data_IF_204946128665
#
_entry.id   IF_204946128665
#
_cell.length_a   1.000
_cell.length_b   1.000
_cell.length_c   1.000
_cell.angle_alpha   90.00
_cell.angle_beta   90.00
_cell.angle_gamma   90.00
#
_symmetry.space_group_name_H-M   'P 1'
#
loop_
_entity.id
_entity.type
_entity.pdbx_description
1 polymer ?
#
# COMPACT_ATOMS: atom_id res chain seq x y z
N UNK A 1 10.10 -3.61 -26.69
CA UNK A 1 11.23 -4.46 -26.53
C UNK A 1 11.85 -4.04 -25.39
N UNK A 2 12.07 -4.95 -24.46
CA UNK A 2 12.55 -4.66 -23.01
C UNK A 2 14.79 -4.79 -23.21
N UNK A 3 15.48 -3.71 -22.94
CA UNK A 3 16.65 -3.71 -23.46
C UNK A 3 17.65 -4.95 -22.78
N UNK A 4 18.03 -5.55 -23.39
CA UNK A 4 18.98 -6.76 -23.04
C UNK A 4 19.78 -6.80 -21.98
N UNK A 5 20.46 -5.74 -21.72
CA UNK A 5 21.41 -5.55 -20.76
C UNK A 5 20.49 -5.35 -19.15
N UNK A 6 19.36 -4.87 -19.36
CA UNK A 6 18.33 -5.13 -17.79
C UNK A 6 17.96 -6.60 -17.58
N UNK A 7 17.75 -7.14 -18.32
CA UNK A 7 17.05 -8.96 -18.30
C UNK A 7 18.85 -9.23 -17.78
N UNK A 8 19.56 -9.15 -18.61
CA UNK A 8 20.68 -9.91 -18.16
C UNK A 8 21.59 -9.66 -16.35
N UNK A 9 21.08 -8.08 -16.24
CA UNK A 9 21.89 -7.34 -14.54
C UNK A 9 20.34 -8.38 -13.92
N UNK A 10 19.38 -8.37 -14.43
CA UNK A 10 18.43 -9.19 -12.92
C UNK A 10 19.16 -10.93 -12.86
N UNK A 11 19.32 -11.47 -13.72
CA UNK A 11 20.00 -12.95 -14.07
C UNK A 11 21.40 -12.48 -13.13
N UNK A 12 22.16 -11.77 -13.77
CA UNK A 12 23.38 -11.72 -12.87
C UNK A 12 22.79 -11.27 -11.52
N UNK A 13 22.47 -10.31 -11.15
CA UNK A 13 22.03 -10.06 -9.34
C UNK A 13 21.80 -11.37 -9.27
N UNK A 14 20.81 -11.81 -9.76
CA UNK A 14 20.13 -13.18 -9.02
C UNK A 14 21.51 -14.33 -8.50
N UNK A 15 21.95 -15.14 -9.67
CA UNK A 15 23.39 -15.70 -9.20
C UNK A 15 24.07 -14.77 -8.43
N UNK A 16 24.35 -13.50 -8.37
CA UNK A 16 25.25 -13.44 -7.20
C UNK A 16 24.64 -13.52 -5.77
N UNK A 17 23.56 -13.31 -5.84
CA UNK A 17 22.53 -13.54 -4.44
C UNK A 17 22.48 -15.08 -3.99
N UNK A 18 22.48 -15.81 -4.57
CA UNK A 18 22.41 -17.22 -4.56
C UNK A 18 23.67 -17.77 -4.14
N UNK A 19 25.20 -17.17 -4.08
CA UNK A 19 26.32 -17.17 -3.69
C UNK A 19 26.55 -16.32 -3.06
N UNK A 20 25.79 -15.10 -2.38
CA UNK A 20 26.03 -14.51 -1.32
C UNK A 20 25.17 -15.24 -0.16
N UNK A 21 24.03 -15.88 -0.31
CA UNK A 21 23.13 -16.87 0.40
C UNK A 21 23.70 -18.18 1.04
N UNK A 22 24.78 -18.74 -0.14
CA UNK A 22 25.30 -20.20 0.65
C UNK A 22 26.48 -19.62 1.18
N UNK A 23 26.63 -18.53 1.87
CA UNK A 23 28.27 -17.99 2.61
C UNK A 23 27.54 -18.43 4.17
N UNK A 24 28.32 -19.13 5.00
CA UNK A 24 27.71 -19.54 5.96
C UNK A 24 27.73 -18.03 7.19
N UNK A 25 29.35 -17.01 6.72
CA UNK A 25 29.47 -15.90 7.99
C UNK A 25 28.70 -14.68 7.55
N UNK A 26 27.59 -14.67 6.91
CA UNK A 26 26.48 -13.63 6.74
C UNK A 26 26.06 -13.56 8.26
N UNK A 27 26.28 -11.85 8.24
CA UNK A 27 25.38 -10.68 9.28
C UNK A 27 24.14 -11.10 8.91
N UNK A 28 22.98 -11.06 10.35
CA UNK A 28 21.63 -11.71 10.33
C UNK A 28 20.98 -10.36 9.58
N UNK A 29 21.37 -9.00 9.25
CA UNK A 29 20.65 -7.69 8.60
C UNK A 29 21.13 -8.17 6.95
N UNK A 30 22.13 -8.53 6.70
CA UNK A 30 22.68 -8.67 5.10
C UNK A 30 22.16 -9.76 4.87
N UNK A 31 21.51 -11.03 5.59
CA UNK A 31 21.26 -12.34 5.61
C UNK A 31 19.41 -11.83 5.01
N UNK A 32 18.53 -11.26 6.17
CA UNK A 32 17.11 -10.71 5.85
C UNK A 32 17.07 -10.31 4.13
N UNK A 33 17.98 -9.00 4.09
CA UNK A 33 17.85 -8.58 3.03
C UNK A 33 17.89 -8.76 1.54
N UNK A 34 19.23 -9.71 1.23
CA UNK A 34 19.21 -9.96 0.35
C UNK A 34 18.30 -11.34 0.16
N UNK A 35 17.88 -12.07 1.39
CA UNK A 35 16.46 -13.25 1.06
C UNK A 35 15.84 -12.52 0.80
N UNK A 36 15.05 -11.57 1.15
CA UNK A 36 14.12 -10.40 0.90
C UNK A 36 14.42 -10.61 -0.59
N UNK A 37 15.66 -9.84 -1.09
CA UNK A 37 15.83 -9.48 -2.43
C UNK A 37 15.60 -10.75 -3.89
N UNK A 38 16.26 -11.42 -3.27
CA UNK A 38 15.99 -12.86 -3.86
C UNK A 38 14.78 -13.77 -4.25
N UNK A 39 13.92 -13.42 -2.91
CA UNK A 39 13.13 -13.53 -3.08
C UNK A 39 11.95 -13.54 -4.44
N UNK A 40 12.06 -12.07 -4.57
CA UNK A 40 11.50 -11.05 -5.22
C UNK A 40 11.92 -11.51 -6.36
N UNK A 41 13.86 -11.57 -7.31
CA UNK A 41 13.99 -11.71 -8.01
C UNK A 41 13.74 -13.36 -8.31
N UNK A 42 12.89 -14.18 -7.75
CA UNK A 42 12.87 -16.05 -8.19
C UNK A 42 11.73 -16.26 -8.72
N UNK A 43 10.54 -14.72 -8.52
CA UNK A 43 9.52 -14.49 -8.79
C UNK A 43 9.21 -14.39 -10.45
N UNK A 44 10.51 -13.66 -11.02
CA UNK A 44 10.61 -13.34 -12.56
C UNK A 44 11.84 -14.22 -13.43
N UNK A 45 12.36 -14.79 -12.15
CA UNK A 45 13.80 -15.10 -12.61
C UNK A 45 13.79 -16.15 -14.13
N UNK A 46 12.67 -17.23 -14.14
CA UNK A 46 12.25 -17.79 -15.29
C UNK A 46 11.70 -16.97 -16.44
N UNK A 47 11.01 -16.44 -16.22
CA UNK A 47 10.32 -15.57 -17.58
C UNK A 47 12.14 -14.42 -18.03
N UNK A 48 13.19 -14.05 -17.55
CA UNK A 48 14.62 -13.44 -17.62
C UNK A 48 14.92 -14.03 -18.52
N UNK A 49 15.16 -15.62 -17.90
CA UNK A 49 15.86 -16.60 -18.66
C UNK A 49 15.44 -17.14 -19.80
N UNK A 50 13.79 -17.39 -19.55
CA UNK A 50 13.32 -17.90 -21.24
C UNK A 50 13.29 -16.82 -22.27
N UNK A 51 13.21 -15.42 -21.45
CA UNK A 51 13.23 -14.38 -22.90
C UNK A 51 14.23 -14.52 -23.38
N UNK A 52 15.61 -14.13 -22.76
CA UNK A 52 16.92 -14.12 -23.13
C UNK A 52 17.13 -15.40 -24.56
N UNK A 53 16.49 -16.56 -23.87
CA UNK A 53 16.77 -17.81 -25.14
C UNK A 53 15.47 -17.43 -26.29
N UNK A 54 14.71 -17.04 -25.80
CA UNK A 54 13.41 -16.82 -26.94
C UNK A 54 13.99 -15.80 -27.52
N UNK A 55 14.95 -14.54 -27.24
CA UNK A 55 15.80 -13.86 -28.71
C UNK A 55 16.87 -14.36 -29.52
N UNK A 56 17.83 -15.39 -28.72
CA UNK A 56 18.44 -15.83 -29.55
C UNK A 56 17.78 -17.35 -30.19
N UNK A 57 16.50 -17.62 -29.76
CA UNK A 57 15.95 -18.86 -30.61
C UNK A 57 15.38 -17.88 -32.22
N UNK A 58 15.19 -16.77 -31.80
CA UNK A 58 14.56 -15.81 -32.80
C UNK A 58 15.39 -15.42 -33.81
N UNK A 59 16.58 -15.19 -33.48
CA UNK A 59 17.69 -14.57 -34.21
C UNK A 59 18.36 -15.68 -34.68
N UNK A 60 18.52 -17.21 -34.00
CA UNK A 60 18.33 -18.39 -35.41
C UNK A 60 17.39 -18.42 -36.47
N UNK A 61 15.97 -18.23 -36.00
CA UNK A 61 15.36 -18.99 -36.84
C UNK A 61 14.93 -17.84 -38.17
N UNK A 62 15.47 -16.45 -37.70
CA UNK A 62 15.17 -15.48 -38.66
C UNK A 62 17.06 -15.43 -39.73
N UNK A 63 18.06 -16.10 -39.38
CA UNK A 63 19.00 -16.39 -40.08
C UNK A 63 18.57 -17.60 -41.09
N UNK A 64 18.04 -18.45 -40.72
CA UNK A 64 17.51 -19.62 -41.41
C UNK A 64 16.16 -19.06 -42.70
N UNK A 65 15.64 -18.12 -42.44
CA UNK A 65 14.86 -17.48 -43.47
C UNK A 65 15.17 -16.56 -44.18
N UNK A 66 16.21 -15.91 -43.59
CA UNK A 66 16.98 -15.15 -44.75
C UNK A 66 18.39 -15.93 -45.63
N UNK A 67 18.25 -17.49 -45.38
CA UNK A 67 19.52 -18.26 -45.94
C UNK A 67 18.15 -18.72 -47.45
N UNK A 68 18.58 -18.15 -48.44
CA UNK A 68 18.23 -18.52 -50.02
C UNK A 68 18.01 -20.21 -50.03
N UNK A 69 19.11 -20.83 -49.26
CA UNK A 69 19.09 -22.37 -49.78
C UNK A 69 18.71 -23.39 -48.92
N UNK A 70 17.85 -22.40 -48.03
CA UNK A 70 16.77 -23.27 -47.38
C UNK A 70 15.80 -24.01 -47.88
N UNK A 71 15.71 -25.37 -47.34
CA UNK A 71 14.86 -26.38 -48.21
C UNK A 71 13.01 -25.80 -48.13
N UNK A 72 12.25 -25.82 -48.93
CA UNK A 72 10.63 -25.58 -48.33
C UNK A 72 10.13 -26.06 -47.70
N UNK A 73 10.56 -27.17 -47.09
CA UNK A 73 9.64 -27.98 -45.68
C UNK A 73 10.85 -27.16 -44.76
N UNK A 74 11.75 -26.89 -44.29
CA UNK A 74 12.29 -26.51 -43.55
C UNK A 74 12.05 -24.96 -42.97
N UNK A 75 11.82 -24.31 -44.40
CA UNK A 75 10.94 -23.03 -44.44
C UNK A 75 9.59 -22.59 -43.88
N UNK A 76 9.08 -23.54 -44.11
CA UNK A 76 7.54 -23.61 -44.07
C UNK A 76 7.53 -23.53 -42.33
N UNK A 77 8.46 -24.84 -42.03
CA UNK A 77 8.47 -24.77 -40.06
C UNK A 77 9.15 -23.75 -39.58
N UNK A 78 10.01 -23.08 -40.07
CA UNK A 78 11.14 -22.13 -39.59
C UNK A 78 9.21 -20.70 -39.27
N UNK A 79 8.85 -20.69 -40.59
CA UNK A 79 7.96 -19.44 -40.58
C UNK A 79 7.07 -19.94 -39.04
N UNK A 80 6.70 -20.91 -39.17
CA UNK A 80 5.80 -21.40 -38.01
C UNK A 80 6.12 -21.03 -36.49
N UNK A 81 7.58 -21.27 -36.27
CA UNK A 81 8.13 -21.44 -35.10
C UNK A 81 8.52 -19.99 -35.16
N UNK A 82 9.00 -19.04 -35.82
CA UNK A 82 8.79 -17.62 -36.03
C UNK A 82 7.26 -16.83 -35.19
N UNK A 83 6.25 -17.51 -35.41
CA UNK A 83 5.21 -17.11 -34.81
C UNK A 83 4.37 -17.59 -33.44
N UNK A 84 5.11 -18.78 -33.30
CA UNK A 84 5.08 -19.16 -32.07
C UNK A 84 5.81 -18.58 -30.66
N UNK A 85 7.57 -18.22 -31.75
CA UNK A 85 8.39 -17.56 -30.43
C UNK A 85 7.92 -15.87 -30.25
N UNK A 86 7.71 -15.83 -31.11
CA UNK A 86 6.89 -14.35 -30.78
C UNK A 86 5.52 -13.35 -29.79
N UNK A 87 5.24 -14.91 -29.89
CA UNK A 87 4.17 -14.79 -28.97
C UNK A 87 4.41 -15.46 -27.45
N UNK A 88 5.93 -15.83 -27.52
CA UNK A 88 6.27 -16.51 -26.35
C UNK A 88 7.18 -15.01 -25.71
N UNK A 89 8.04 -14.25 -26.70
CA UNK A 89 8.38 -12.83 -26.16
C UNK A 89 7.47 -12.09 -25.85
N UNK A 90 6.64 -12.26 -26.44
CA UNK A 90 5.10 -10.72 -26.11
C UNK A 90 4.92 -11.54 -24.32
N UNK A 91 4.90 -12.55 -24.85
CA UNK A 91 4.07 -12.96 -22.54
C UNK A 91 5.45 -12.38 -21.63
N UNK A 92 6.39 -13.14 -22.13
CA UNK A 92 7.32 -12.66 -21.39
C UNK A 92 8.16 -11.58 -21.07
N UNK A 93 7.91 -10.72 -22.08
CA UNK A 93 7.97 -9.11 -22.24
C UNK A 93 6.52 -8.22 -21.41
N UNK A 94 5.95 -8.24 -21.38
CA UNK A 94 4.73 -8.26 -20.65
C UNK A 94 4.99 -8.86 -19.09
N UNK A 95 5.31 -10.15 -18.62
CA UNK A 95 5.60 -10.15 -17.52
C UNK A 95 6.82 -9.51 -16.92
N UNK A 96 7.67 -9.39 -17.34
CA UNK A 96 9.17 -8.60 -17.29
C UNK A 96 9.26 -7.03 -17.21
N UNK A 97 8.15 -6.00 -17.36
CA UNK A 97 7.65 -4.80 -17.86
C UNK A 97 6.85 -4.84 -16.57
N UNK A 98 6.11 -5.42 -16.31
CA UNK A 98 5.43 -5.59 -14.90
C UNK A 98 6.11 -5.87 -13.54
N UNK A 99 7.55 -6.30 -13.50
CA UNK A 99 8.09 -6.76 -12.57
C UNK A 99 8.62 -5.49 -12.85
N UNK A 100 9.26 -4.47 -13.70
CA UNK A 100 10.38 -3.38 -13.75
C UNK A 100 9.74 -2.31 -13.13
N UNK A 101 8.04 -2.29 -13.06
CA UNK A 101 7.41 -1.02 -12.60
C UNK A 101 8.49 -0.85 -11.10
N UNK A 102 8.27 0.50 -10.87
CA UNK A 102 8.57 0.84 -9.20
C UNK A 102 7.82 0.50 -8.48
N UNK A 103 8.43 -0.37 -7.41
CA UNK A 103 7.52 -1.34 -6.45
C UNK A 103 7.24 0.35 -5.06
N UNK A 104 5.96 0.26 -5.33
CA UNK A 104 5.48 0.98 -4.02
C UNK A 104 5.77 0.51 -2.72
N UNK A 105 7.23 1.39 -1.48
CA UNK A 105 7.19 0.28 -0.19
C UNK A 105 6.09 0.42 0.34
N UNK A 106 5.39 0.94 -0.10
CA UNK A 106 3.83 1.14 0.77
C UNK A 106 2.63 -0.61 0.81
N UNK A 107 2.93 -0.89 -0.96
CA UNK A 107 2.60 -2.11 -0.84
C UNK A 107 2.83 -3.69 0.01
N UNK A 108 3.83 -3.29 0.35
CA UNK A 108 4.45 -4.73 1.53
C UNK A 108 3.76 -4.10 2.98
N UNK A 109 2.92 -3.00 3.14
CA UNK A 109 2.40 -2.68 4.65
C UNK A 109 0.82 -3.53 4.81
N UNK A 110 0.67 -3.68 5.82
CA UNK A 110 -0.84 -3.68 6.07
C UNK A 110 -1.67 -2.60 6.04
N UNK A 111 -3.05 -2.81 5.34
CA UNK A 111 -3.54 -1.46 5.56
C UNK A 111 -4.90 -1.31 6.59
N UNK A 112 -4.76 0.19 7.01
CA UNK A 112 -6.31 1.11 7.45
C UNK A 112 -7.27 1.08 6.94
N UNK A 113 -8.39 0.13 7.07
CA UNK A 113 -9.74 0.67 5.92
C UNK A 113 -10.49 1.38 6.61
N UNK A 114 -10.89 2.71 6.26
CA UNK A 114 -12.01 3.28 6.73
C UNK A 114 -13.34 3.54 5.95
N UNK A 115 -14.53 2.90 6.13
CA UNK A 115 -15.71 2.96 5.39
C UNK A 115 -16.74 3.45 6.42
N UNK A 116 -17.14 5.19 5.73
CA UNK A 116 -18.15 6.20 5.99
C UNK A 116 -19.00 6.03 5.21
N UNK A 117 -20.72 6.05 6.02
CA UNK A 117 -21.84 6.43 5.38
C UNK A 117 -21.51 7.86 4.88
N UNK A 118 -22.41 7.91 3.57
CA UNK A 118 -21.90 9.01 2.36
C UNK A 118 -23.50 9.40 2.32
N UNK A 119 -23.92 10.19 1.34
CA UNK A 119 -25.18 10.42 1.07
C UNK A 119 -25.79 9.38 1.10
N UNK A 120 -27.22 9.55 1.77
CA UNK A 120 -28.12 8.71 1.36
C UNK A 120 -28.59 7.57 3.06
N UNK A 121 -28.16 8.81 4.09
CA UNK A 121 -28.86 8.45 5.45
C UNK A 121 -28.47 6.79 5.96
N UNK A 122 -29.61 6.81 6.54
CA UNK A 122 -29.82 5.27 7.63
C UNK A 122 -29.31 4.19 6.41
N UNK A 123 -29.59 4.73 4.73
CA UNK A 123 -29.52 3.24 4.05
C UNK A 123 -28.06 3.49 3.59
N UNK A 124 -26.99 4.21 3.33
CA UNK A 124 -25.81 4.53 3.48
C UNK A 124 -24.85 3.80 4.53
N UNK A 125 -25.54 3.80 5.51
CA UNK A 125 -25.18 3.26 7.12
C UNK A 125 -25.10 1.72 6.83
N UNK A 126 -26.18 1.10 6.60
CA UNK A 126 -26.78 0.02 6.21
C UNK A 126 -25.32 -0.57 4.95
N UNK A 127 -24.88 -0.05 4.42
CA UNK A 127 -24.43 -0.14 3.01
C UNK A 127 -23.19 -0.24 3.17
N UNK A 128 -22.32 0.75 4.11
CA UNK A 128 -21.40 1.07 4.91
C UNK A 128 -20.74 -0.56 5.67
N UNK A 129 -21.99 -1.27 6.15
CA UNK A 129 -21.65 -1.98 7.04
C UNK A 129 -21.79 -3.85 5.72
N UNK A 130 -22.58 -3.64 4.91
CA UNK A 130 -22.37 -4.67 3.69
C UNK A 130 -21.12 -4.78 3.14
N UNK A 131 -20.76 -3.26 3.01
CA UNK A 131 -19.41 -3.15 2.36
C UNK A 131 -17.94 -3.69 3.26
N UNK A 132 -18.01 -3.63 4.90
CA UNK A 132 -17.28 -4.05 5.52
C UNK A 132 -17.16 -5.34 5.95
N UNK A 133 -18.56 -6.19 5.79
CA UNK A 133 -19.23 -7.44 5.60
C UNK A 133 -18.18 -8.21 4.74
N UNK A 134 -18.14 -7.37 3.60
CA UNK A 134 -17.67 -8.15 2.19
C UNK A 134 -16.03 -7.86 2.10
N UNK A 135 -15.28 -6.99 3.14
CA UNK A 135 -14.09 -6.82 3.26
C UNK A 135 -13.51 -8.35 4.20
N UNK A 136 -14.36 -7.63 5.35
CA UNK A 136 -14.62 -9.31 5.84
C UNK A 136 -14.30 -10.35 5.60
N UNK A 137 -14.38 -10.75 4.68
CA UNK A 137 -15.07 -12.15 3.91
C UNK A 137 -13.43 -12.32 3.03
N UNK A 138 -13.19 -11.15 1.68
CA UNK A 138 -12.08 -11.12 1.68
C UNK A 138 -11.07 -11.29 2.14
N UNK A 139 -10.74 -10.86 3.61
CA UNK A 139 -9.79 -11.21 4.10
C UNK A 139 -9.54 -12.24 4.77
N UNK A 140 -10.50 -12.88 5.57
CA UNK A 140 -11.00 -14.42 5.64
C UNK A 140 -10.06 -15.43 4.42
N UNK A 141 -10.74 -15.25 3.05
CA UNK A 141 -10.24 -15.58 1.84
C UNK A 141 -8.90 -16.08 1.67
N UNK A 142 -8.14 -14.63 2.08
CA UNK A 142 -6.81 -14.39 1.80
C UNK A 142 -5.95 -14.72 2.85
N UNK A 143 -6.53 -14.93 3.59
CA UNK A 143 -5.83 -15.51 5.04
C UNK A 143 -5.18 -14.04 5.98
N UNK A 144 -6.09 -13.19 5.88
CA UNK A 144 -5.58 -12.05 6.55
C UNK A 144 -6.34 -11.74 7.89
N UNK A 145 -5.42 -11.36 9.06
CA UNK A 145 -6.67 -11.01 10.12
C UNK A 145 -6.89 -9.68 9.78
N UNK A 146 -8.25 -9.12 10.51
CA UNK A 146 -9.20 -7.99 10.97
C UNK A 146 -9.21 -7.47 12.12
N UNK A 147 -8.40 -6.25 12.07
CA UNK A 147 -8.68 -5.93 13.83
C UNK A 147 -9.88 -4.43 13.30
N UNK A 148 -10.98 -4.74 14.42
CA UNK A 148 -11.78 -3.57 14.66
C UNK A 148 -11.13 -2.20 15.68
N UNK A 149 -10.58 -1.12 14.89
CA UNK A 149 -9.77 0.36 15.77
C UNK A 149 -11.06 1.04 16.55
N UNK A 150 -12.15 1.17 15.61
CA UNK A 150 -12.74 2.61 15.90
C UNK A 150 -14.40 2.03 15.07
N UNK A 151 -15.59 1.62 15.91
CA UNK A 151 -16.99 1.77 15.59
C UNK A 151 -17.74 2.88 15.60
N UNK A 152 -18.48 3.69 15.11
CA UNK A 152 -19.75 4.59 15.32
C UNK A 152 -21.20 3.88 14.44
N UNK A 153 -21.84 3.51 15.78
CA UNK A 153 -22.93 2.65 14.97
C UNK A 153 -24.17 3.85 14.76
N UNK A 154 -24.70 3.33 13.63
CA UNK A 154 -25.66 4.10 13.31
C UNK A 154 -27.15 3.91 14.06
N UNK A 155 -28.07 4.94 14.46
CA UNK A 155 -29.18 4.68 15.29
C UNK A 155 -30.33 3.84 14.66
N UNK A 156 -30.53 3.64 13.23
CA UNK A 156 -31.04 2.57 12.21
C UNK A 156 -30.36 1.23 12.45
N UNK A 157 -29.46 1.11 12.87
CA UNK A 157 -28.45 0.33 12.22
C UNK A 157 -27.29 0.60 11.05
N UNK A 158 -26.31 -0.44 11.33
CA UNK A 158 -25.10 -0.32 9.98
C UNK A 158 -24.17 0.66 10.93
N UNK A 159 -23.45 1.00 9.88
CA UNK A 159 -22.36 2.03 10.66
C UNK A 159 -22.08 3.28 9.83
N UNK A 160 -22.22 4.82 10.81
CA UNK A 160 -21.65 6.06 10.37
C UNK A 160 -20.32 5.64 9.80
N UNK A 161 -19.43 5.07 11.24
CA UNK A 161 -18.51 5.12 10.51
C UNK A 161 -17.71 3.70 11.12
N UNK A 162 -16.72 3.01 10.23
CA UNK A 162 -16.03 1.72 10.83
C UNK A 162 -13.95 2.13 10.24
N UNK A 163 -13.06 1.38 11.51
CA UNK A 163 -11.93 1.86 10.76
C UNK A 163 -11.68 0.53 11.63
N UNK A 164 -10.79 -0.26 10.70
CA UNK A 164 -9.85 -1.17 11.08
C UNK A 164 -8.81 -1.55 10.53
N UNK A 165 -8.11 -2.08 11.18
CA UNK A 165 -7.05 -2.34 10.37
C UNK A 165 -6.69 -4.34 10.12
N UNK A 166 -6.49 -3.85 8.80
CA UNK A 166 -6.15 -5.55 8.03
C UNK A 166 -4.91 -5.79 7.89
N UNK A 167 -4.49 -7.19 8.90
CA UNK A 167 -3.37 -7.46 9.14
C UNK A 167 -2.95 -8.76 7.95
N UNK A 168 -1.68 -8.70 7.31
CA UNK A 168 -1.46 -10.04 6.39
C UNK A 168 -0.45 -8.86 4.90
N UNK A 169 0.12 -10.62 4.45
CA UNK A 169 1.10 -10.06 3.36
C UNK A 169 0.39 -9.54 1.80
N UNK A 170 0.87 -8.46 1.39
CA UNK A 170 0.46 -7.66 0.14
C UNK A 170 -1.07 -6.84 0.41
N UNK A 171 -1.55 -7.14 1.75
CA UNK A 171 -3.00 -6.27 1.70
C UNK A 171 -2.63 -4.89 1.31
N UNK A 172 -2.28 -4.24 1.74
CA UNK A 172 -2.26 -2.83 1.19
C UNK A 172 -1.98 -2.87 -0.31
N UNK A 173 -1.84 -3.48 -1.20
CA UNK A 173 -1.34 -3.61 -2.62
C UNK A 173 -2.90 -4.02 -3.11
N UNK A 174 -3.40 -4.74 -2.53
CA UNK A 174 -4.55 -5.20 -3.38
C UNK A 174 -5.68 -4.27 -2.86
N UNK A 175 -5.93 -3.61 -1.61
CA UNK A 175 -6.95 -2.82 -1.11
C UNK A 175 -6.81 -1.50 -1.42
N UNK A 176 -6.01 -0.63 -1.89
CA UNK A 176 -5.18 0.19 -2.51
C UNK A 176 -6.57 0.98 -3.50
N UNK A 177 -6.84 -0.09 -4.46
CA UNK A 177 -7.68 0.26 -5.48
C UNK A 177 -9.39 0.66 -5.15
N UNK A 178 -9.96 0.19 -3.52
CA UNK A 178 -10.72 0.55 -3.04
C UNK A 178 -11.09 1.51 -2.60
N UNK A 179 -10.55 2.10 -2.54
CA UNK A 179 -10.66 3.82 -2.26
C UNK A 179 -11.46 4.82 -3.19
N UNK A 180 -12.40 5.09 -2.68
CA UNK A 180 -13.41 6.29 -3.41
C UNK A 180 -14.46 6.12 -3.12
N UNK A 181 -15.48 6.55 -3.57
CA UNK A 181 -16.88 6.35 -3.29
C UNK A 181 -17.73 5.14 -4.37
N UNK A 182 -18.26 4.66 -3.48
CA UNK A 182 -19.54 3.62 -4.05
C UNK A 182 -20.69 3.60 -3.17
N UNK A 183 -21.00 3.12 -5.17
CA UNK A 183 -22.89 3.75 -4.78
C UNK A 183 -23.22 2.28 -4.93
N UNK A 184 -24.30 2.19 -4.52
CA UNK A 184 -25.65 1.43 -4.11
C UNK A 184 -26.70 1.94 -4.64
N UNK A 185 -27.15 0.78 -4.87
CA UNK A 185 -28.88 0.78 -5.72
C UNK A 185 -29.78 0.00 -5.63
N UNK A 186 -30.44 0.17 -4.42
CA UNK A 186 -31.48 -0.90 -3.91
C UNK A 186 -33.08 -0.54 -3.23
N UNK A 187 -33.77 -1.28 -3.45
CA UNK A 187 -35.10 -1.06 -2.38
C UNK A 187 -34.57 -1.34 -0.85
N UNK A 188 -34.12 -0.09 0.41
CA UNK A 188 -34.04 -0.22 1.22
C UNK A 188 -35.14 -1.41 2.22
N UNK A 189 -34.83 -2.12 3.50
CA UNK A 189 -35.40 -2.66 4.30
C UNK A 189 -36.45 -1.71 5.32
N UNK A 190 -36.41 -0.09 4.84
CA UNK A 190 -36.81 0.75 5.22
C UNK A 190 -38.02 1.48 4.51
N UNK A 191 -38.04 0.54 3.22
CA UNK A 191 -38.95 1.71 2.33
C UNK A 191 -39.85 1.37 2.44
N UNK A 192 -41.39 1.34 2.65
CA UNK A 192 -42.57 0.59 2.25
C UNK A 192 -43.09 0.36 0.91
N UNK A 193 -42.54 1.52 -0.43
CA UNK A 193 -43.01 1.79 -1.38
C UNK A 193 -42.54 1.21 -2.14
N UNK A 194 -41.30 0.45 -2.52
CA UNK A 194 -40.80 -0.24 -2.99
C UNK A 194 -39.91 0.22 -3.86
N UNK A 195 -39.56 1.90 -3.64
CA UNK A 195 -38.79 2.51 -4.46
C UNK A 195 -37.52 2.09 -4.38
N UNK A 196 -36.81 1.92 -5.83
CA UNK A 196 -35.13 2.17 -5.58
C UNK A 196 -34.39 3.64 -4.90
N UNK A 197 -33.71 3.05 -3.84
CA UNK A 197 -32.97 4.39 -3.04
C UNK A 197 -31.27 4.56 -3.79
N UNK A 198 -30.55 5.56 -3.95
CA UNK A 198 -29.43 5.15 -4.44
C UNK A 198 -28.84 6.19 -3.27
N UNK A 199 -28.00 4.91 -2.65
CA UNK A 199 -27.13 5.82 -1.68
C UNK A 199 -25.64 5.38 -1.82
N UNK A 200 -24.41 6.26 -1.30
CA UNK A 200 -23.37 6.03 -1.20
C UNK A 200 -22.41 5.81 0.22
N UNK A 201 -21.35 4.90 -0.03
CA UNK A 201 -20.76 5.05 1.15
C UNK A 201 -19.11 5.26 0.60
N UNK A 202 -18.49 5.90 1.62
CA UNK A 202 -17.05 6.10 1.12
C UNK A 202 -16.18 5.22 1.69
N UNK A 203 -14.82 4.62 0.59
CA UNK A 203 -13.84 3.84 1.18
C UNK A 203 -12.16 4.27 1.07
N UNK A 204 -11.69 4.37 2.14
CA UNK A 204 -10.37 5.27 2.21
C UNK A 204 -9.54 3.86 2.74
N UNK A 205 -8.76 3.64 2.40
CA UNK A 205 -7.11 2.74 2.45
C UNK A 205 -5.93 3.05 2.64
N UNK A 206 -5.47 3.56 3.48
CA UNK A 206 -4.40 3.93 4.05
C UNK A 206 -3.00 2.87 4.18
N UNK A 207 -1.89 2.73 4.24
CA UNK A 207 -1.45 2.24 4.40
C UNK A 207 -0.68 2.09 5.99
N UNK A 208 -0.51 1.51 6.78
CA UNK A 208 -0.56 1.48 8.20
C UNK A 208 0.94 1.84 8.58
N UNK A 209 0.82 2.82 9.37
CA UNK A 209 2.65 3.81 9.18
C UNK A 209 3.25 2.85 10.67
N UNK A 210 4.48 2.31 10.40
CA UNK A 210 5.51 2.07 10.93
C UNK A 210 5.13 3.07 12.64
N UNK A 211 5.53 2.36 14.00
CA UNK A 211 5.45 2.98 15.16
C UNK A 211 6.94 3.96 14.59
N UNK A 212 6.62 5.31 15.60
CA UNK A 212 7.69 5.99 15.25
C UNK A 212 8.13 6.05 16.69
N UNK A 213 9.53 5.32 16.48
CA UNK A 213 11.01 5.16 17.69
C UNK A 213 11.51 6.84 17.31
N UNK A 214 11.13 7.60 18.27
CA UNK A 214 11.55 8.87 18.39
C UNK A 214 13.10 8.98 19.12
N UNK A 215 14.16 8.82 18.26
CA UNK A 215 15.61 8.88 18.38
C UNK A 215 16.04 10.44 18.74
N UNK A 216 16.24 10.52 19.59
CA UNK A 216 16.73 12.14 20.28
C UNK A 216 18.29 12.07 19.84
N UNK A 217 19.13 12.01 18.99
CA UNK A 217 20.81 12.43 18.54
C UNK A 217 21.10 14.06 19.89
N UNK A 218 21.97 13.28 20.84
CA UNK A 218 22.65 14.31 21.79
C UNK A 218 23.55 15.65 20.53
N UNK A 219 23.90 15.17 18.97
CA UNK A 219 24.09 16.38 18.63
C UNK A 219 23.13 17.27 18.20
N UNK A 220 21.73 17.24 18.41
CA UNK A 220 20.34 18.06 18.14
C UNK A 220 20.27 18.56 19.58
N UNK A 221 21.00 18.21 20.44
CA UNK A 221 20.33 18.85 21.71
C UNK A 221 20.65 20.50 22.39
N UNK A 222 20.91 21.31 22.58
CA UNK A 222 21.83 22.48 23.10
C UNK A 222 20.87 22.45 24.76
N UNK A 223 21.98 21.97 25.63
CA UNK A 223 21.41 21.69 27.02
C UNK A 223 21.98 22.89 28.06
N UNK A 224 21.39 23.98 28.26
CA UNK A 224 22.12 25.13 29.27
C UNK A 224 21.53 25.24 30.68
N UNK A 225 22.40 25.50 31.67
CA UNK A 225 21.84 25.17 32.47
C UNK A 225 21.81 26.83 33.35
N UNK A 226 21.33 26.94 34.55
CA UNK A 226 20.90 28.46 34.68
C UNK A 226 20.38 28.05 36.46
N UNK A 227 20.32 29.38 37.13
CA UNK A 227 19.68 29.11 38.66
C UNK A 227 18.37 29.27 38.25
N UNK A 228 17.81 28.21 39.42
CA UNK A 228 15.97 28.45 39.55
C UNK A 228 15.90 29.56 40.25
N UNK A 229 14.79 29.81 39.54
CA UNK A 229 13.63 30.92 40.54
C UNK A 229 12.72 30.18 40.92
N UNK A 230 12.43 30.92 42.32
CA UNK A 230 11.85 30.56 43.66
C UNK A 230 12.20 31.16 44.32
N UNK A 231 10.63 31.37 45.63
CA UNK A 231 10.80 31.83 46.97
C UNK A 231 11.99 31.36 47.84
N UNK A 232 13.23 32.38 47.71
CA UNK A 232 14.31 32.31 48.10
C UNK A 232 14.72 31.00 49.29
N UNK A 233 16.19 30.45 49.44
CA UNK A 233 16.81 30.34 50.04
C UNK A 233 18.26 29.95 50.13
N UNK A 234 19.29 29.85 50.57
CA UNK A 234 20.46 29.79 50.15
C UNK A 234 20.99 28.52 49.02
N UNK A 235 20.35 27.67 48.91
CA UNK A 235 20.46 26.10 47.65
C UNK A 235 19.84 26.97 46.37
N UNK A 236 18.97 27.67 46.50
CA UNK A 236 18.38 28.21 45.17
C UNK A 236 19.03 28.95 44.46
N UNK A 237 19.83 30.40 45.22
CA UNK A 237 20.65 31.45 44.81
C UNK A 237 21.92 31.13 44.65
N UNK A 238 22.87 29.85 44.97
CA UNK A 238 24.45 29.50 45.13
C UNK A 238 24.58 28.09 43.71
N UNK A 239 23.40 27.34 43.30
CA UNK A 239 23.60 26.45 42.73
C UNK A 239 22.82 26.64 41.50
N UNK A 240 23.25 26.08 40.33
CA UNK A 240 22.56 26.23 38.85
C UNK A 240 22.02 24.57 38.20
N UNK A 241 20.68 24.51 39.39
CA UNK A 241 19.89 23.36 39.19
C UNK A 241 19.33 23.13 38.14
N UNK A 242 18.23 24.56 37.57
CA UNK A 242 17.56 24.84 36.23
C UNK A 242 18.70 24.12 35.09
N UNK A 243 17.92 23.78 34.69
CA UNK A 243 17.80 22.93 33.56
C UNK A 243 17.17 23.25 32.09
N UNK A 244 17.91 24.02 30.97
CA UNK A 244 16.76 24.37 29.94
C UNK A 244 17.46 23.12 28.58
N UNK A 245 16.45 22.47 27.86
CA UNK A 245 16.94 21.67 27.09
C UNK A 245 16.11 21.98 25.88
N UNK A 246 16.96 22.56 24.67
CA UNK A 246 16.30 22.92 23.26
C UNK A 246 16.92 22.39 22.36
N UNK A 247 16.02 21.41 21.78
CA UNK A 247 15.75 20.30 20.55
C UNK A 247 15.95 21.32 19.54
N UNK A 248 16.75 21.39 18.55
CA UNK A 248 17.42 22.74 17.70
C UNK A 248 17.02 22.47 16.26
N UNK A 249 16.61 21.50 15.56
CA UNK A 249 15.97 20.64 14.86
C UNK A 249 13.68 21.04 14.71
N UNK A 250 13.63 20.78 15.75
CA UNK A 250 12.20 21.41 16.18
C UNK A 250 12.16 22.70 16.52
N UNK A 251 13.14 23.52 17.34
CA UNK A 251 12.74 24.63 17.94
C UNK A 251 12.51 24.38 19.57
N UNK A 252 11.54 23.20 19.43
CA UNK A 252 11.54 22.82 21.02
C UNK A 252 12.01 23.23 22.36
N UNK A 253 11.56 24.12 23.20
CA UNK A 253 12.37 24.22 24.13
C UNK A 253 11.64 23.83 25.47
N UNK A 254 12.10 23.32 26.40
CA UNK A 254 11.96 22.81 27.45
C UNK A 254 12.73 23.24 29.15
N UNK A 255 12.24 23.72 29.62
CA UNK A 255 13.04 24.53 31.12
C UNK A 255 12.85 23.53 32.20
N UNK A 256 13.21 22.93 32.95
CA UNK A 256 13.06 22.09 34.29
C UNK A 256 13.89 22.78 35.55
N UNK A 257 12.92 22.49 36.96
CA UNK A 257 13.81 23.51 37.86
C UNK A 257 13.13 22.83 39.20
N UNK A 258 12.14 21.93 38.93
CA UNK A 258 11.39 21.56 39.99
C UNK A 258 12.11 20.62 41.13
N UNK A 259 13.29 19.83 40.74
CA UNK A 259 14.50 19.29 41.51
C UNK A 259 15.82 20.10 41.82
N UNK A 260 15.95 19.84 43.25
CA UNK A 260 17.53 20.08 43.37
C UNK A 260 18.72 19.64 42.60
N UNK A 261 18.75 18.28 42.04
CA UNK A 261 19.39 17.78 41.14
C UNK A 261 19.49 18.34 39.98
N UNK A 262 20.40 18.87 39.17
CA UNK A 262 20.66 19.38 38.09
C UNK A 262 20.13 18.10 37.29
N UNK A 263 21.12 16.63 37.50
CA UNK A 263 21.20 15.54 36.75
C UNK A 263 19.42 14.98 36.60
N UNK A 264 18.74 15.43 37.65
CA UNK A 264 17.17 14.62 38.16
C UNK A 264 16.50 15.74 36.94
N UNK A 265 16.27 16.88 37.22
CA UNK A 265 16.04 18.02 35.84
C UNK A 265 16.67 17.80 34.82
N UNK A 266 17.62 17.28 34.34
CA UNK A 266 17.89 17.14 32.33
C UNK A 266 16.93 15.84 32.35
N UNK A 267 17.00 15.06 33.42
CA UNK A 267 16.51 13.37 32.83
C UNK A 267 14.58 13.76 32.54
N UNK A 268 14.46 14.61 33.33
CA UNK A 268 12.84 14.85 33.60
C UNK A 268 12.70 15.88 32.03
N UNK A 269 13.55 16.45 31.69
CA UNK A 269 13.52 17.54 30.74
C UNK A 269 13.93 16.34 29.02
N UNK A 270 14.23 15.71 29.44
CA UNK A 270 14.51 14.64 27.84
C UNK A 270 13.33 14.24 28.12
N UNK A 271 12.91 13.33 29.15
CA UNK A 271 11.60 12.39 28.98
C UNK A 271 10.51 13.65 28.53
N UNK A 272 9.92 14.68 28.52
CA UNK A 272 9.29 15.52 28.67
C UNK A 272 9.57 16.02 26.77
N UNK A 273 10.75 16.21 26.43
CA UNK A 273 10.64 16.33 25.46
C UNK A 273 10.86 15.11 24.13
N UNK A 274 11.35 14.19 24.84
CA UNK A 274 10.69 12.85 24.10
C UNK A 274 9.09 12.86 24.00
N UNK A 275 8.33 12.95 24.74
CA UNK A 275 6.81 13.02 24.52
C UNK A 275 6.19 14.26 23.62
N UNK A 276 6.66 15.78 24.02
CA UNK A 276 6.48 16.28 22.78
C UNK A 276 6.44 16.46 21.55
N UNK A 277 8.16 15.78 20.78
CA UNK A 277 8.81 15.01 20.18
C UNK A 277 7.61 13.79 19.31
N UNK A 278 7.17 12.90 19.69
CA UNK A 278 6.54 11.80 20.03
C UNK A 278 5.01 12.43 19.14
N UNK A 279 4.39 13.64 20.11
CA UNK A 279 3.13 14.05 19.91
C UNK A 279 3.02 14.88 18.58
N UNK A 280 4.16 15.53 18.01
CA UNK A 280 4.08 16.76 17.00
C UNK A 280 4.87 15.68 15.93
N UNK A 281 5.19 14.55 15.84
CA UNK A 281 5.07 13.69 14.95
C UNK A 281 3.91 13.01 14.75
N UNK A 282 2.81 12.58 16.04
CA UNK A 282 2.00 11.94 15.58
C UNK A 282 1.12 13.04 14.71
N UNK A 283 1.04 14.15 15.42
CA UNK A 283 -0.04 14.98 14.51
C UNK A 283 0.43 15.28 13.52
N UNK A 284 1.81 15.40 12.88
CA UNK A 284 2.10 15.76 11.56
C UNK A 284 1.58 14.22 10.48
N UNK A 285 2.12 12.91 11.15
CA UNK A 285 1.42 11.90 10.66
C UNK A 285 -0.29 11.77 10.35
N UNK A 286 -0.91 12.47 11.48
CA UNK A 286 -2.44 12.47 11.46
C UNK A 286 -3.16 13.38 10.08
N UNK A 287 -2.03 14.72 10.16
CA UNK A 287 -2.75 15.59 9.25
C UNK A 287 -1.82 14.89 7.53
N UNK A 288 -1.37 14.28 7.14
CA UNK A 288 -0.59 13.77 6.24
C UNK A 288 -1.51 12.84 5.85
N UNK A 289 -2.30 11.93 6.89
CA UNK A 289 -3.18 10.55 6.46
C UNK A 289 -4.83 10.76 5.96
N UNK A 290 -5.26 12.64 6.83
CA UNK A 290 -5.86 13.33 6.30
C UNK A 290 -6.50 13.89 5.38
N UNK A 291 -5.10 14.32 4.70
CA UNK A 291 -4.69 14.64 3.45
C UNK A 291 -4.81 13.74 2.76
N UNK A 292 -3.99 12.61 2.65
CA UNK A 292 -3.98 11.60 1.76
C UNK A 292 -5.48 11.16 1.75
N UNK A 293 -6.05 10.52 2.95
CA UNK A 293 -7.59 10.41 2.72
C UNK A 293 -8.91 11.56 2.21
N UNK A 294 -8.26 12.73 1.94
CA UNK A 294 -9.36 13.50 1.63
C UNK A 294 -9.06 13.54 -0.52
N UNK A 295 -7.51 13.21 -0.19
CA UNK A 295 -7.63 13.22 -1.81
C UNK A 295 -7.86 11.91 -2.71
N UNK A 296 -8.42 10.90 -1.78
CA UNK A 296 -8.91 9.87 -1.98
C UNK A 296 -10.12 9.66 -2.08
N UNK A 297 -11.10 10.23 -1.53
CA UNK A 297 -12.30 10.59 -0.97
C UNK A 297 -13.11 11.39 -2.35
N UNK A 298 -12.78 12.52 -2.33
CA UNK A 298 -12.91 14.06 -3.05
C UNK A 298 -14.17 14.49 -2.11
N UNK A 299 -15.33 14.76 -2.53
CA UNK A 299 -16.50 15.42 -2.39
C UNK A 299 -17.10 14.34 -0.86
N UNK A 300 -17.30 13.15 -2.03
CA UNK A 300 -18.20 11.98 -1.37
C UNK A 300 -19.50 12.09 -2.03
N UNK A 301 -19.59 12.34 -3.29
CA UNK A 301 -20.49 12.78 -3.89
C UNK A 301 -20.95 11.25 -4.70
N UNK A 302 -22.46 10.91 -4.81
CA UNK A 302 -22.50 9.84 -5.68
C UNK A 302 -22.39 9.99 -7.08
N UNK A 303 -21.78 11.46 -7.75
CA UNK A 303 -21.35 11.32 -9.16
C UNK A 303 -19.73 11.38 -9.09
N UNK A 304 -19.01 11.30 -8.21
CA UNK A 304 -17.55 10.50 -7.76
C UNK A 304 -17.34 9.24 -7.94
N UNK A 305 -18.58 8.52 -8.05
CA UNK A 305 -18.53 6.92 -7.81
C UNK A 305 -17.05 6.15 -8.59
N UNK A 306 -16.71 5.40 -7.70
CA UNK A 306 -15.87 4.14 -8.54
C UNK A 306 -16.63 3.28 -9.28
N UNK A 307 -16.98 2.53 -7.92
CA UNK A 307 -18.16 1.37 -8.18
C UNK A 307 -19.35 1.64 -8.15
N UNK A 308 -20.28 0.61 -8.69
CA UNK A 308 -21.52 0.81 -8.59
C UNK A 308 -22.30 -1.02 -8.55
N UNK A 309 -22.88 -0.41 -6.85
CA UNK A 309 -23.46 -2.42 -6.98
C UNK A 309 -25.06 -1.97 -6.95
N UNK A 310 -25.43 -2.98 -8.00
CA UNK A 310 -27.09 -2.88 -8.31
C UNK A 310 -27.43 -3.78 -8.05
N UNK A 311 -28.70 -4.23 -7.03
CA UNK A 311 -29.45 -5.51 -6.21
C UNK A 311 -30.21 -5.80 -7.70
N UNK A 312 -31.25 -4.39 -7.93
CA UNK A 312 -32.18 -5.39 -8.95
C UNK A 312 -31.65 -5.62 -9.81
N UNK A 313 -30.54 -5.90 -10.50
CA UNK A 313 -30.20 -6.23 -11.81
C UNK A 313 -28.59 -7.46 -11.43
N UNK A 314 -28.56 -7.42 -9.73
CA UNK A 314 -27.99 -8.52 -9.36
C UNK A 314 -26.00 -8.21 -9.76
N UNK A 315 -25.91 -6.96 -10.61
CA UNK A 315 -24.68 -6.79 -11.29
C UNK A 315 -23.88 -5.43 -10.33
N UNK A 316 -22.27 -5.75 -10.16
CA UNK A 316 -21.60 -4.69 -9.87
C UNK A 316 -20.47 -4.35 -10.90
N UNK A 317 -20.41 -2.93 -11.38
CA UNK A 317 -19.28 -2.12 -12.13
C UNK A 317 -18.68 -1.29 -11.54
N UNK A 318 -17.77 -1.25 -12.49
CA UNK A 318 -15.89 -0.65 -11.84
C UNK A 318 -16.45 0.42 -13.12
N UNK A 319 -16.41 1.86 -12.67
CA UNK A 319 -16.45 2.87 -13.61
C UNK A 319 -15.10 3.09 -14.35
N UNK A 320 -14.08 3.01 -13.44
CA UNK A 320 -12.65 2.88 -14.08
C UNK A 320 -12.32 2.78 -15.34
N UNK A 321 -13.10 1.19 -14.94
CA UNK A 321 -12.41 0.25 -16.19
C UNK A 321 -13.58 -0.61 -17.02
N UNK A 322 -14.41 0.33 -17.31
CA UNK A 322 -16.17 0.31 -17.44
C UNK A 322 -16.33 -1.76 -17.51
N UNK A 323 -15.58 -2.46 -16.58
CA UNK A 323 -15.85 -3.80 -15.86
C UNK A 323 -17.29 -4.04 -15.57
N UNK A 324 -18.12 -5.03 -15.91
CA UNK A 324 -19.25 -5.23 -14.89
C UNK A 324 -19.38 -6.82 -14.95
N UNK A 325 -19.65 -7.18 -13.39
CA UNK A 325 -19.67 -8.72 -13.37
C UNK A 325 -20.98 -8.41 -13.18
N UNK A 326 -21.60 -9.53 -13.27
CA UNK A 326 -23.28 -10.16 -13.00
C UNK A 326 -23.39 -11.20 -11.79
N UNK A 327 -22.41 -11.29 -11.01
CA UNK A 327 -22.81 -11.95 -9.83
C UNK A 327 -22.18 -11.09 -8.70
N UNK A 328 -23.23 -10.09 -8.15
CA UNK A 328 -23.16 -9.07 -7.14
C UNK A 328 -23.37 -10.04 -5.95
N UNK A 329 -24.02 -11.17 -5.50
CA UNK A 329 -24.00 -12.20 -4.60
C UNK A 329 -22.64 -12.47 -4.00
N UNK A 330 -22.15 -12.96 -5.02
CA UNK A 330 -20.63 -14.10 -5.07
C UNK A 330 -19.60 -12.82 -4.55
N UNK A 331 -19.77 -11.38 -5.43
CA UNK A 331 -18.97 -10.15 -5.29
C UNK A 331 -19.30 -9.93 -3.59
N UNK A 332 -20.28 -9.52 -2.70
CA UNK A 332 -20.36 -9.37 -1.84
C UNK A 332 -20.10 -10.52 -0.23
N UNK A 333 -20.01 -11.62 -1.21
CA UNK A 333 -19.52 -12.74 -0.16
C UNK A 333 -17.77 -12.94 -0.31
N UNK A 334 -17.53 -12.05 -1.55
CA UNK A 334 -15.71 -12.14 -1.42
C UNK A 334 -15.54 -13.00 -2.51
N UNK A 335 -15.79 -13.88 -3.33
CA UNK A 335 -15.97 -15.04 -4.11
C UNK A 335 -14.89 -14.37 -5.39
N UNK A 336 -16.05 -13.63 -5.55
CA UNK A 336 -16.02 -12.53 -7.19
C UNK A 336 -15.04 -11.58 -6.93
N UNK A 337 -14.35 -11.40 -5.71
CA UNK A 337 -13.99 -9.74 -5.88
C UNK A 337 -12.62 -9.85 -6.25
N UNK A 338 -11.76 -11.26 -6.23
CA UNK A 338 -10.46 -10.94 -6.82
C UNK A 338 -10.85 -10.65 -8.09
N UNK A 339 -11.72 -11.34 -9.19
CA UNK A 339 -11.61 -11.41 -10.51
C UNK A 339 -11.82 -9.62 -10.63
N UNK A 340 -12.56 -8.82 -10.29
CA UNK A 340 -12.52 -7.27 -10.28
C UNK A 340 -10.65 -6.66 -9.89
N UNK A 341 -10.62 -7.16 -8.56
CA UNK A 341 -9.66 -6.73 -8.37
C UNK A 341 -7.89 -7.12 -8.59
N UNK A 342 -8.10 -8.50 -9.85
CA UNK A 342 -6.91 -8.21 -10.94
C UNK A 342 -7.06 -7.61 -11.83
N UNK A 343 -8.58 -7.49 -12.50
CA UNK A 343 -8.68 -6.41 -13.80
C UNK A 343 -8.23 -5.14 -13.55
N UNK A 344 -8.61 -4.34 -12.44
CA UNK A 344 -7.95 -3.31 -11.88
C UNK A 344 -6.51 -3.51 -12.04
N UNK A 345 -6.03 -3.93 -10.99
CA UNK A 345 -4.01 -4.10 -11.04
C UNK A 345 -3.80 -4.20 -12.46
N UNK A 346 -4.33 -4.81 -13.13
CA UNK A 346 -3.70 -4.98 -14.61
C UNK A 346 -3.94 -3.58 -15.63
N UNK A 347 -5.17 -3.17 -15.53
CA UNK A 347 -4.91 -1.86 -15.98
C UNK A 347 -4.41 -0.73 -15.22
N UNK A 348 -4.40 -0.56 -14.47
CA UNK A 348 -3.56 -0.18 -13.46
C UNK A 348 -1.91 0.01 -13.90
N UNK A 349 -1.61 -0.91 -13.79
CA UNK A 349 -0.06 -1.37 -14.21
C UNK A 349 0.31 -1.36 -16.12
N UNK A 350 -0.66 -1.59 -16.70
CA UNK A 350 -0.78 -1.32 -18.43
C UNK A 350 -0.50 0.34 -18.46
N UNK A 351 -1.60 1.37 -17.81
CA UNK A 351 -1.27 3.08 -17.53
C UNK A 351 0.17 3.49 -17.06
N UNK A 352 1.01 2.34 -16.05
CA UNK A 352 2.23 3.22 -15.47
C UNK A 352 3.10 2.78 -16.51
N UNK A 353 2.90 1.38 -17.74
CA UNK A 353 3.66 0.83 -18.17
C UNK A 353 3.62 1.98 -19.57
N UNK A 354 2.55 2.56 -19.99
CA UNK A 354 2.25 3.64 -21.25
C UNK A 354 3.19 4.72 -20.82
N UNK A 355 2.82 5.15 -19.33
CA UNK A 355 3.56 6.81 -18.77
C UNK A 355 5.11 6.59 -19.01
N UNK A 356 5.89 5.25 -18.62
CA UNK A 356 7.32 5.02 -18.41
C UNK A 356 7.72 5.18 -19.77
N UNK A 357 7.27 4.94 -20.74
CA UNK A 357 7.38 4.47 -22.55
C UNK A 357 8.29 4.02 -22.88
N UNK A 358 8.21 2.63 -21.98
CA UNK A 358 9.21 1.86 -22.06
C UNK A 358 8.72 0.57 -22.93
#
# INVERSE_FOLDING_TARGET
MIPIDKVENIVSRFNELESILAKPDLKKDEFVSNSKEYSNLNEIISYAKDYLKVLEDLKSTKNILEDKSTDKEFYEMAEKELKDLKRQEEECVKKLKVFLLPKDEADEKNAIIEIRAGTGGMEAALFAADLFNMYQKVAVLNGWKVEIINLSNSEGGGYKEIIASIVGRNVFSKLKFESGVHRVQRVPDTETQGRIHTSAATVAVLPEAEEVDVKINDADLRIDVFRSSGPGGQSVNTTDSAVRVTHIPSGIVISQQDEKSQHKNKAKALKILRSKLYDLQRSEQEKERAKARKSQIGTGDRSERIRTYNFPQGRVTDHRINMTLYKLTDFLAGDAFKELSDAIQIQFQEEQLENLKI
#
